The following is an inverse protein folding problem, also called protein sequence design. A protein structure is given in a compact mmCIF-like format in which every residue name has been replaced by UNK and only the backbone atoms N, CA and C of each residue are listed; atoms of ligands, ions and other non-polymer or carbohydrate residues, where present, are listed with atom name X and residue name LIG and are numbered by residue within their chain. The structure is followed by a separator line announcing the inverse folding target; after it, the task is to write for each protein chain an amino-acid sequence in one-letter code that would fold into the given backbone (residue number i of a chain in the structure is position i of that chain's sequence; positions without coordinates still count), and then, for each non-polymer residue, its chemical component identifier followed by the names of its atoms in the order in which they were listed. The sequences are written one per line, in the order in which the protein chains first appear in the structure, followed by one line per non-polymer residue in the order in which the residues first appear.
data_IF_434929352574
#
_entry.id   IF_434929352574
#
_cell.length_a   1.000
_cell.length_b   1.000
_cell.length_c   1.000
_cell.angle_alpha   90.00
_cell.angle_beta   90.00
_cell.angle_gamma   90.00
#
_symmetry.space_group_name_H-M   'P 1'
#
loop_
_entity.id
_entity.type
_entity.pdbx_description
1 polymer ?
#
# COMPACT_ATOMS: atom_id res chain seq x y z
N UNK A 1 -9.41 -2.68 -11.84
CA UNK A 1 -8.68 -3.96 -11.36
C UNK A 1 -7.02 -3.82 -10.66
N UNK A 2 -6.91 -2.78 -11.32
CA UNK A 2 -5.40 -1.86 -10.90
C UNK A 2 -4.99 -1.64 -9.68
N UNK A 3 -6.42 -1.33 -9.21
CA UNK A 3 -6.28 -1.00 -7.83
C UNK A 3 -6.05 -1.90 -6.92
N UNK A 4 -6.45 -2.75 -6.97
CA UNK A 4 -6.68 -3.92 -5.58
C UNK A 4 -4.85 -4.52 -6.00
N UNK A 5 -4.38 -4.61 -6.75
CA UNK A 5 -3.23 -5.12 -7.63
C UNK A 5 -2.18 -4.09 -6.76
N UNK A 6 -2.12 -2.81 -6.56
CA UNK A 6 -1.59 -1.66 -6.06
C UNK A 6 -1.06 -2.35 -4.72
N UNK A 7 -2.64 -2.42 -3.68
CA UNK A 7 -2.93 -2.74 -3.06
C UNK A 7 -2.44 -3.83 -2.43
N UNK A 8 -2.00 -4.80 -3.42
CA UNK A 8 -1.66 -6.34 -3.21
C UNK A 8 -0.12 -6.49 -3.10
N UNK A 9 0.40 -5.20 -4.19
CA UNK A 9 1.76 -5.49 -3.84
C UNK A 9 2.17 -4.84 -2.88
N UNK A 10 2.22 -3.63 -2.22
CA UNK A 10 2.50 -2.71 -1.29
C UNK A 10 1.91 -3.56 -0.15
N UNK A 11 1.39 -4.55 0.22
CA UNK A 11 1.24 -5.26 1.08
C UNK A 11 2.89 -6.41 1.20
N UNK A 12 3.14 -6.97 -0.26
CA UNK A 12 3.81 -7.84 -0.13
C UNK A 12 4.96 -7.08 -0.42
N UNK A 13 5.74 -5.86 -0.28
CA UNK A 13 6.29 -4.84 -0.31
C UNK A 13 6.86 -4.74 1.00
N UNK A 14 5.96 -4.51 2.22
CA UNK A 14 5.79 -4.41 3.64
C UNK A 14 6.56 -5.75 4.21
N UNK A 15 5.73 -6.87 4.07
CA UNK A 15 6.30 -8.34 4.48
C UNK A 15 7.88 -8.26 4.09
N UNK A 16 7.93 -7.97 2.93
CA UNK A 16 9.54 -8.42 2.37
C UNK A 16 10.20 -7.23 2.49
N UNK A 17 10.08 -5.82 3.53
CA UNK A 17 11.00 -5.04 4.23
C UNK A 17 11.02 -5.20 5.68
N UNK A 18 9.55 -5.82 6.45
CA UNK A 18 9.70 -6.23 7.86
C UNK A 18 10.61 -7.74 7.59
N UNK A 19 10.35 -8.57 6.90
CA UNK A 19 11.25 -9.79 6.73
C UNK A 19 12.70 -9.99 6.62
N UNK A 20 13.29 -8.57 6.58
CA UNK A 20 14.78 -7.85 6.05
C UNK A 20 15.24 -7.33 6.98
N UNK A 21 14.14 -6.77 7.96
CA UNK A 21 14.58 -5.88 9.06
C UNK A 21 14.24 -4.42 8.94
N UNK A 22 14.57 -4.03 7.38
CA UNK A 22 14.05 -2.86 6.99
C UNK A 22 13.25 -1.81 7.43
N UNK A 23 13.10 -1.52 8.93
CA UNK A 23 12.02 -0.80 8.92
C UNK A 23 12.03 0.67 8.65
N UNK A 24 12.72 1.06 8.40
CA UNK A 24 12.58 2.71 7.54
C UNK A 24 11.46 2.31 6.21
N UNK A 25 11.78 1.15 5.41
CA UNK A 25 11.12 0.87 4.24
C UNK A 25 9.86 0.21 4.36
N UNK A 26 9.52 -0.63 5.25
CA UNK A 26 8.47 -0.69 5.66
C UNK A 26 7.48 0.67 6.55
N UNK A 27 7.39 1.12 7.21
CA UNK A 27 7.23 2.45 7.80
C UNK A 27 6.92 3.69 6.66
N UNK A 28 7.32 3.24 5.59
CA UNK A 28 7.32 3.94 4.15
C UNK A 28 6.49 3.62 3.66
N UNK A 29 6.39 2.33 3.67
CA UNK A 29 5.52 1.77 2.41
C UNK A 29 4.12 1.43 3.20
N UNK A 30 3.85 1.43 4.53
CA UNK A 30 2.61 1.49 5.24
C UNK A 30 2.34 3.05 5.08
N UNK A 31 2.95 3.83 4.95
CA UNK A 31 2.17 5.18 4.55
C UNK A 31 1.82 5.30 3.33
N UNK A 32 2.37 4.84 2.27
CA UNK A 32 1.77 4.52 0.54
C UNK A 32 0.27 3.80 0.45
N UNK A 33 0.38 2.43 1.36
CA UNK A 33 -0.95 2.18 1.95
C UNK A 33 -1.82 2.42 2.35
N UNK A 34 -1.72 3.71 3.39
CA UNK A 34 -2.41 4.19 3.49
C UNK A 34 -3.16 5.33 2.84
N UNK A 35 -2.43 5.81 2.16
CA UNK A 35 -2.66 6.64 1.26
C UNK A 35 -3.83 6.02 -0.02
N UNK A 36 -2.88 5.18 -0.70
CA UNK A 36 -3.56 4.58 -1.55
C UNK A 36 -5.03 4.11 -1.21
N UNK A 37 -4.99 3.74 0.04
CA UNK A 37 -6.56 3.26 0.39
C UNK A 37 -7.27 4.13 0.94
N UNK A 38 -6.67 5.01 1.40
CA UNK A 38 -8.12 6.92 0.59
C UNK A 38 -8.15 7.53 -0.22
N UNK A 39 -7.26 6.99 -1.40
CA UNK A 39 -7.45 7.35 -2.42
C UNK A 39 -8.97 6.48 -3.38
N UNK A 40 -8.64 5.13 -3.08
CA UNK A 40 -9.46 4.32 -3.46
C UNK A 40 -10.80 4.18 -2.58
N UNK A 41 -10.93 4.79 -1.27
CA UNK A 41 -12.10 5.43 -0.59
C UNK A 41 -12.93 6.78 -1.03
N UNK A 42 -11.86 7.72 -1.33
CA UNK A 42 -12.73 8.86 -1.70
C UNK A 42 -13.61 8.50 -3.08
N UNK A 43 -13.33 7.53 -3.79
CA UNK A 43 -13.75 7.06 -5.32
C UNK A 43 -14.64 6.49 -5.52
N UNK A 44 -15.94 6.33 -4.85
CA UNK A 44 -16.43 5.62 -5.04
C UNK A 44 -17.46 5.64 -6.79
N UNK A 45 -17.77 6.78 -7.06
CA UNK A 45 -18.39 7.64 -7.72
C UNK A 45 -17.83 8.78 -8.25
N UNK A 46 -16.52 8.92 -8.98
CA UNK A 46 -16.15 9.85 -10.17
C UNK A 46 -15.86 8.61 -11.23
N UNK A 47 -17.20 8.70 -11.65
CA UNK A 47 -17.21 7.66 -12.98
C UNK A 47 -18.74 7.93 -13.68
#
# INVERSE_FOLDING_TARGET
MAFQDIIAQLRQDITTAEDAGDEQAATRLRGELDKALREGDRNPDDL
#
